data_IF_346360396724
#
_entry.id   IF_346360396724
#
_cell.length_a   1.000
_cell.length_b   1.000
_cell.length_c   1.000
_cell.angle_alpha   90.00
_cell.angle_beta   90.00
_cell.angle_gamma   90.00
#
_symmetry.space_group_name_H-M   'P 1'
#
loop_
_entity.id
_entity.type
_entity.pdbx_description
1 polymer ?
#
# COMPACT_ATOMS: atom_id res chain seq x y z
N UNK A 1 -5.14 -19.60 -13.77
CA UNK A 1 -3.87 -19.55 -13.45
C UNK A 1 -2.59 -19.68 -14.95
N UNK A 2 -2.74 -21.44 -15.14
CA UNK A 2 -2.19 -22.11 -16.28
C UNK A 2 -2.80 -21.91 -17.71
N UNK A 3 -3.81 -21.29 -17.72
CA UNK A 3 -4.24 -20.61 -18.87
C UNK A 3 -4.26 -19.26 -19.18
N UNK A 4 -3.96 -18.86 -18.21
CA UNK A 4 -3.46 -16.93 -18.22
C UNK A 4 -2.08 -17.07 -19.08
N UNK A 5 -1.63 -17.98 -18.38
CA UNK A 5 -0.35 -17.88 -19.16
C UNK A 5 -0.33 -18.50 -20.34
N UNK A 6 -0.83 -19.64 -20.92
CA UNK A 6 -0.62 -19.94 -22.25
C UNK A 6 -1.25 -18.71 -22.89
N UNK A 7 -2.38 -18.11 -23.01
CA UNK A 7 -2.95 -16.61 -23.51
C UNK A 7 -1.96 -15.81 -23.67
N UNK A 8 -1.57 -15.64 -22.80
CA UNK A 8 -0.70 -14.35 -22.80
C UNK A 8 1.13 -15.12 -23.86
N UNK A 9 1.37 -16.13 -24.04
CA UNK A 9 2.61 -16.83 -24.49
C UNK A 9 1.89 -17.01 -25.82
N UNK A 10 0.84 -17.37 -25.54
CA UNK A 10 0.22 -17.83 -27.19
C UNK A 10 0.08 -16.44 -27.99
N UNK A 11 -0.66 -15.64 -27.44
CA UNK A 11 -0.70 -14.21 -27.59
C UNK A 11 0.74 -13.29 -28.19
N UNK A 12 1.56 -13.51 -27.78
CA UNK A 12 2.58 -12.91 -27.74
C UNK A 12 3.16 -13.86 -29.06
N UNK A 13 2.95 -14.87 -28.95
CA UNK A 13 3.97 -15.60 -30.31
C UNK A 13 3.04 -15.42 -31.65
N UNK A 14 1.48 -15.09 -31.71
CA UNK A 14 0.55 -14.65 -32.20
C UNK A 14 0.98 -13.04 -32.99
N UNK A 15 1.66 -11.89 -32.30
CA UNK A 15 1.58 -10.67 -32.21
C UNK A 15 3.52 -10.84 -32.76
N UNK A 16 4.34 -11.95 -32.67
CA UNK A 16 5.25 -11.99 -33.43
C UNK A 16 5.06 -12.28 -34.74
N UNK A 17 4.59 -13.28 -35.01
CA UNK A 17 4.17 -13.45 -36.36
C UNK A 17 3.31 -12.47 -36.97
N UNK A 18 2.89 -11.74 -36.91
CA UNK A 18 2.01 -10.53 -37.61
C UNK A 18 2.78 -9.24 -37.70
N UNK A 19 4.49 -8.82 -36.97
CA UNK A 19 4.96 -7.92 -37.16
C UNK A 19 6.29 -8.04 -38.15
N UNK A 20 6.15 -9.62 -38.19
CA UNK A 20 7.10 -10.03 -39.36
C UNK A 20 6.25 -10.15 -40.93
N UNK A 21 5.04 -10.46 -41.07
CA UNK A 21 4.20 -10.38 -42.42
C UNK A 21 3.87 -8.82 -42.74
N UNK A 22 3.83 -7.91 -41.40
CA UNK A 22 3.37 -6.86 -41.87
C UNK A 22 4.45 -5.66 -40.73
N UNK A 23 5.59 -5.74 -41.12
CA UNK A 23 6.78 -5.00 -40.62
C UNK A 23 6.38 -3.04 -40.71
N UNK A 24 6.60 -2.59 -39.73
CA UNK A 24 6.71 -1.05 -40.22
C UNK A 24 8.18 -0.78 -40.45
N UNK A 25 9.50 -1.16 -40.23
CA UNK A 25 10.72 -0.93 -40.39
C UNK A 25 11.48 -2.46 -40.50
N UNK A 26 12.64 -2.14 -41.12
CA UNK A 26 13.63 -3.67 -40.79
C UNK A 26 13.98 -3.73 -39.35
N UNK A 27 14.20 -4.48 -39.39
CA UNK A 27 14.74 -4.88 -37.41
C UNK A 27 16.10 -5.08 -37.83
N UNK A 28 17.18 -4.21 -36.65
CA UNK A 28 18.41 -4.23 -37.13
C UNK A 28 19.28 -6.04 -36.67
N UNK A 29 19.97 -6.03 -36.81
CA UNK A 29 21.05 -7.48 -36.81
C UNK A 29 21.68 -6.81 -35.13
N UNK A 30 21.60 -7.66 -34.17
CA UNK A 30 22.17 -7.86 -32.93
C UNK A 30 22.85 -8.76 -32.41
N UNK A 31 24.19 -9.06 -32.60
CA UNK A 31 24.38 -10.44 -32.32
C UNK A 31 24.08 -10.94 -30.92
N UNK A 32 24.01 -12.62 -31.00
CA UNK A 32 23.48 -12.56 -29.68
C UNK A 32 21.54 -12.23 -29.23
N UNK A 33 21.09 -11.42 -30.07
CA UNK A 33 19.74 -11.23 -29.85
C UNK A 33 18.59 -12.11 -28.85
N UNK A 34 18.63 -13.38 -29.91
CA UNK A 34 17.54 -14.13 -29.55
C UNK A 34 18.28 -14.95 -28.51
N UNK A 35 18.92 -15.52 -28.08
CA UNK A 35 19.69 -15.82 -26.88
C UNK A 35 19.36 -15.21 -25.65
N UNK A 36 19.93 -13.72 -25.85
CA UNK A 36 19.45 -12.84 -24.61
C UNK A 36 17.84 -12.99 -24.17
N UNK A 37 16.69 -12.13 -25.14
CA UNK A 37 15.69 -11.69 -25.10
C UNK A 37 14.90 -13.14 -24.47
N UNK A 38 15.24 -14.56 -24.99
CA UNK A 38 14.38 -16.11 -24.50
C UNK A 38 15.19 -16.02 -23.43
N UNK A 39 16.20 -16.13 -22.75
CA UNK A 39 16.86 -15.55 -21.32
C UNK A 39 16.23 -14.92 -20.83
N UNK A 40 16.22 -13.39 -21.03
CA UNK A 40 15.50 -12.47 -19.86
C UNK A 40 14.11 -12.45 -19.94
N UNK A 41 13.51 -13.03 -20.50
CA UNK A 41 12.27 -13.34 -20.66
C UNK A 41 11.60 -14.54 -20.15
N UNK A 42 12.56 -15.93 -20.24
CA UNK A 42 12.18 -17.16 -19.06
C UNK A 42 12.58 -16.80 -17.82
N UNK A 43 13.18 -15.89 -17.62
CA UNK A 43 14.00 -15.21 -16.08
C UNK A 43 13.04 -14.91 -15.10
N UNK A 44 12.36 -14.09 -16.07
CA UNK A 44 11.05 -13.04 -15.92
C UNK A 44 9.67 -13.82 -15.35
N UNK A 45 9.20 -15.02 -16.42
CA UNK A 45 7.87 -16.21 -16.46
C UNK A 45 8.67 -16.92 -14.74
N UNK A 46 9.54 -17.15 -14.85
CA UNK A 46 10.26 -17.78 -13.59
C UNK A 46 9.69 -17.25 -12.32
N UNK A 47 9.94 -15.72 -11.76
CA UNK A 47 9.54 -14.40 -11.12
C UNK A 47 8.29 -14.78 -11.04
N UNK A 48 7.30 -14.40 -12.21
CA UNK A 48 5.97 -14.59 -12.00
C UNK A 48 5.50 -15.90 -11.44
N UNK A 49 5.77 -16.86 -11.47
CA UNK A 49 5.47 -18.38 -11.65
C UNK A 49 5.65 -18.49 -9.78
N UNK A 50 7.17 -18.07 -9.65
CA UNK A 50 7.38 -18.17 -8.06
C UNK A 50 6.64 -17.21 -7.52
N UNK A 51 6.11 -16.03 -7.18
CA UNK A 51 5.43 -14.86 -7.16
C UNK A 51 3.90 -15.42 -6.68
N UNK A 52 3.63 -16.27 -7.45
CA UNK A 52 2.22 -16.95 -7.31
C UNK A 52 2.03 -18.00 -6.44
N UNK A 53 3.46 -18.70 -6.00
CA UNK A 53 3.15 -19.60 -5.02
C UNK A 53 4.16 -18.82 -3.58
N UNK A 54 4.32 -17.84 -3.80
CA UNK A 54 4.59 -16.77 -2.89
C UNK A 54 4.41 -15.94 -2.32
N UNK A 55 4.21 -14.63 -2.81
CA UNK A 55 3.83 -13.35 -2.55
C UNK A 55 2.56 -12.95 -2.41
N UNK A 56 1.91 -13.95 -3.52
CA UNK A 56 0.41 -13.78 -3.47
C UNK A 56 -0.28 -14.74 -3.16
N UNK A 57 0.42 -15.64 -2.10
CA UNK A 57 -0.28 -16.49 -1.18
C UNK A 57 -0.02 -15.67 -0.25
N UNK A 58 1.37 -15.29 0.60
CA UNK A 58 1.54 -14.82 1.31
C UNK A 58 0.83 -13.33 2.14
N UNK A 59 0.29 -12.40 1.38
CA UNK A 59 -0.19 -11.37 1.26
C UNK A 59 -1.57 -11.36 1.56
N UNK A 60 -2.70 -12.43 1.53
CA UNK A 60 -3.92 -12.18 1.79
C UNK A 60 -4.34 -11.70 2.84
N UNK A 61 -4.93 -10.85 3.91
CA UNK A 61 -6.57 -11.11 4.51
C UNK A 61 -6.78 -9.56 5.09
N UNK A 62 -5.84 -8.69 4.75
CA UNK A 62 -6.33 -7.46 5.20
C UNK A 62 -6.72 -6.97 3.55
N UNK A 63 -7.93 -6.36 3.59
CA UNK A 63 -8.11 -5.55 2.59
C UNK A 63 -9.19 -4.28 2.38
N UNK A 64 -9.00 -3.30 2.18
CA UNK A 64 -9.39 -2.24 2.24
C UNK A 64 -10.77 -1.84 1.63
N UNK A 65 -10.93 -2.49 0.12
CA UNK A 65 -11.95 -2.79 -0.12
C UNK A 65 -12.37 -4.41 -0.11
N UNK A 66 -13.79 -4.51 -0.69
CA UNK A 66 -14.05 -5.72 -1.02
C UNK A 66 -14.61 -5.66 -2.79
N UNK A 67 -13.96 -5.42 -3.40
CA UNK A 67 -14.60 -5.07 -4.71
C UNK A 67 -15.26 -6.57 -5.26
N UNK A 68 -14.33 -7.75 -4.81
CA UNK A 68 -15.26 -9.29 -5.52
C UNK A 68 -16.57 -9.37 -4.62
N UNK A 69 -16.78 -8.59 -4.21
CA UNK A 69 -18.66 -8.87 -3.23
C UNK A 69 -19.03 -7.86 -4.68
N UNK A 70 -19.25 -7.09 -5.56
CA UNK A 70 -19.54 -6.64 -5.93
C UNK A 70 -19.62 -6.43 -7.79
N UNK A 71 -18.39 -7.36 -8.09
CA UNK A 71 -18.09 -7.31 -9.67
C UNK A 71 -17.67 -8.80 -9.53
N UNK A 72 -17.77 -9.06 -10.98
CA UNK A 72 -17.39 -9.73 -12.07
C UNK A 72 -15.87 -10.40 -12.04
N UNK A 73 -15.10 -10.96 -11.47
CA UNK A 73 -13.34 -11.46 -11.82
C UNK A 73 -12.98 -10.25 -13.42
N UNK A 74 -13.19 -10.73 -14.20
CA UNK A 74 -13.34 -9.73 -15.44
C UNK A 74 -13.48 -8.19 -15.60
N UNK A 75 -14.48 -8.08 -14.69
CA UNK A 75 -14.68 -6.15 -14.33
C UNK A 75 -13.91 -6.04 -13.20
N UNK A 76 -13.58 -6.83 -12.40
CA UNK A 76 -12.41 -6.69 -11.28
C UNK A 76 -11.06 -6.30 -12.03
N UNK A 77 -10.64 -6.99 -13.03
CA UNK A 77 -8.97 -6.89 -13.98
C UNK A 77 -9.42 -5.67 -14.61
N UNK A 78 -10.95 -5.11 -14.93
CA UNK A 78 -10.86 -4.45 -16.11
C UNK A 78 -10.16 -2.65 -14.95
N UNK A 79 -10.91 -2.97 -13.87
CA UNK A 79 -10.88 -1.97 -12.85
C UNK A 79 -9.56 -1.89 -12.63
N UNK A 80 -9.07 -3.05 -11.66
CA UNK A 80 -7.49 -2.91 -11.69
C UNK A 80 -6.46 -2.30 -12.65
N UNK A 81 -6.97 -2.63 -13.85
CA UNK A 81 -5.70 -2.64 -14.95
C UNK A 81 -5.83 -1.03 -15.09
N UNK A 82 -6.95 0.04 -15.08
CA UNK A 82 -7.26 1.45 -15.24
C UNK A 82 -6.76 1.85 -14.35
N UNK A 83 -6.45 1.68 -13.14
CA UNK A 83 -5.72 1.81 -11.88
C UNK A 83 -4.44 1.78 -11.87
N UNK A 84 -3.99 0.47 -12.14
CA UNK A 84 -2.37 0.16 -12.65
C UNK A 84 -1.84 0.94 -13.83
N UNK A 85 -2.74 1.03 -14.77
CA UNK A 85 -1.48 2.27 -16.15
C UNK A 85 -1.73 3.19 -15.20
N UNK A 86 -2.69 4.19 -14.42
CA UNK A 86 -2.06 5.09 -13.46
C UNK A 86 -0.93 5.29 -12.72
N UNK A 87 -1.40 4.04 -11.78
CA UNK A 87 0.10 4.16 -11.28
C UNK A 87 1.40 3.73 -12.04
N UNK A 88 1.30 2.58 -12.75
CA UNK A 88 2.69 2.44 -13.48
C UNK A 88 3.03 3.46 -14.36
N UNK A 89 2.12 4.55 -14.65
CA UNK A 89 2.80 5.88 -15.56
C UNK A 89 3.45 6.76 -14.25
N UNK A 90 2.92 6.68 -13.45
CA UNK A 90 3.97 7.51 -12.14
C UNK A 90 4.95 6.57 -11.99
N UNK A 91 4.99 5.48 -11.73
CA UNK A 91 6.02 4.67 -11.51
C UNK A 91 7.19 4.79 -12.21
N UNK A 92 6.47 4.59 -13.94
CA UNK A 92 7.54 4.83 -15.07
C UNK A 92 8.21 5.98 -14.85
N UNK A 93 7.47 7.29 -14.90
CA UNK A 93 8.17 8.80 -14.92
C UNK A 93 9.39 9.09 -13.53
N UNK A 94 8.67 8.15 -12.38
CA UNK A 94 10.22 7.72 -11.50
C UNK A 94 11.51 6.78 -11.64
N UNK A 95 10.67 5.74 -12.40
CA UNK A 95 12.15 5.03 -12.92
C UNK A 95 13.07 5.94 -14.09
N UNK A 96 12.33 6.98 -14.95
CA UNK A 96 13.20 7.72 -15.34
C UNK A 96 13.65 8.86 -14.90
N UNK A 97 13.18 9.45 -14.02
CA UNK A 97 13.96 10.63 -13.21
C UNK A 97 14.72 10.22 -12.44
N UNK A 98 14.08 9.43 -11.27
CA UNK A 98 14.99 8.64 -10.14
C UNK A 98 16.14 8.04 -10.32
N UNK A 99 17.56 8.33 -10.75
CA UNK A 99 19.02 7.67 -11.54
C UNK A 99 19.35 6.14 -10.60
N UNK A 100 18.67 5.90 -9.80
CA UNK A 100 19.03 4.87 -8.91
C UNK A 100 17.86 4.06 -9.72
N UNK A 101 16.97 4.75 -9.42
CA UNK A 101 15.84 3.08 -10.31
C UNK A 101 15.81 3.43 -11.61
N UNK A 102 16.32 4.32 -12.70
CA UNK A 102 16.78 3.78 -13.54
C UNK A 102 17.67 3.36 -13.84
N UNK A 103 19.06 2.98 -12.88
CA UNK A 103 19.86 1.88 -13.57
C UNK A 103 19.36 0.40 -13.10
N UNK A 104 19.11 0.31 -11.70
CA UNK A 104 18.30 -1.32 -11.22
C UNK A 104 16.91 -1.22 -12.22
N UNK A 105 16.65 -0.72 -12.69
CA UNK A 105 14.19 -1.10 -12.80
C UNK A 105 14.25 -0.60 -14.55
N UNK A 106 15.10 -0.01 -15.45
CA UNK A 106 14.56 0.17 -16.50
C UNK A 106 15.63 0.60 -17.69
N UNK A 107 16.96 0.95 -17.05
CA UNK A 107 18.26 1.15 -18.01
C UNK A 107 18.20 -0.27 -19.04
N UNK A 108 18.09 -1.59 -18.59
CA UNK A 108 18.31 -2.91 -19.54
C UNK A 108 16.84 -2.71 -21.08
N UNK A 109 15.82 -2.17 -20.27
CA UNK A 109 14.55 -2.27 -20.39
C UNK A 109 14.86 -1.50 -22.41
N UNK A 110 15.55 -0.27 -21.63
CA UNK A 110 15.96 1.00 -22.85
C UNK A 110 17.07 0.51 -23.96
N UNK A 111 17.48 -0.63 -23.27
CA UNK A 111 18.70 -0.83 -23.97
C UNK A 111 18.55 -1.62 -25.45
N UNK A 112 17.67 -2.04 -25.53
CA UNK A 112 17.45 -3.19 -26.81
C UNK A 112 17.07 -2.20 -28.20
N UNK A 113 17.93 -2.66 -28.87
CA UNK A 113 18.00 -1.64 -30.47
C UNK A 113 17.02 -1.99 -30.93
N UNK A 114 16.28 -3.51 -30.81
CA UNK A 114 15.43 -3.87 -31.34
C UNK A 114 14.13 -3.64 -30.82
N UNK A 115 13.21 -3.07 -31.00
CA UNK A 115 11.91 -2.57 -30.66
C UNK A 115 10.60 -3.33 -31.37
N UNK A 116 10.20 -4.60 -30.43
CA UNK A 116 9.56 -5.67 -31.29
C UNK A 116 8.56 -5.66 -30.53
N UNK A 117 7.10 -7.25 -30.36
CA UNK A 117 6.72 -7.24 -29.53
C UNK A 117 7.42 -8.25 -28.23
N UNK A 118 8.74 -9.10 -28.44
CA UNK A 118 9.02 -9.52 -27.21
C UNK A 118 9.86 -8.54 -26.64
N UNK A 119 10.49 -7.59 -27.19
CA UNK A 119 11.14 -6.40 -26.44
C UNK A 119 10.19 -5.99 -25.43
N UNK A 120 8.84 -6.26 -24.99
CA UNK A 120 7.73 -5.90 -24.02
C UNK A 120 8.51 -6.09 -22.41
N UNK A 121 9.21 -7.43 -22.67
CA UNK A 121 9.46 -7.81 -21.61
C UNK A 121 11.14 -8.13 -21.55
N UNK A 122 11.89 -7.39 -22.04
CA UNK A 122 12.90 -7.33 -21.98
C UNK A 122 13.63 -6.39 -20.87
N UNK A 123 13.08 -6.65 -19.40
CA UNK A 123 13.55 -5.68 -18.54
C UNK A 123 14.08 -6.49 -17.03
N UNK A 124 14.98 -5.71 -16.32
CA UNK A 124 16.06 -6.76 -15.29
C UNK A 124 15.08 -7.43 -14.35
N UNK A 125 15.24 -8.60 -13.87
CA UNK A 125 14.61 -9.43 -13.22
C UNK A 125 14.13 -8.61 -11.83
N UNK A 126 14.71 -7.63 -11.51
CA UNK A 126 14.57 -7.14 -10.03
C UNK A 126 13.50 -5.90 -10.26
N UNK A 127 13.23 -5.47 -11.70
CA UNK A 127 12.20 -4.84 -12.15
C UNK A 127 10.54 -5.27 -12.14
N UNK A 128 10.65 -6.77 -12.97
CA UNK A 128 9.79 -7.59 -12.67
C UNK A 128 9.47 -8.17 -11.90
N UNK A 129 10.03 -8.48 -10.56
CA UNK A 129 9.77 -8.39 -9.43
C UNK A 129 9.67 -7.02 -8.48
N UNK A 130 9.42 -6.31 -8.35
CA UNK A 130 8.87 -4.98 -7.92
C UNK A 130 7.64 -4.65 -8.31
N UNK A 131 7.76 -4.84 -9.86
CA UNK A 131 6.34 -4.68 -11.13
C UNK A 131 5.42 -5.75 -9.99
N UNK A 132 5.52 -7.04 -9.83
CA UNK A 132 4.79 -8.09 -9.64
C UNK A 132 4.10 -8.02 -8.16
N UNK A 133 5.19 -7.12 -7.55
CA UNK A 133 4.88 -6.76 -5.97
C UNK A 133 3.61 -6.04 -5.57
N UNK A 134 3.80 -4.66 -6.65
CA UNK A 134 3.17 -3.51 -6.97
C UNK A 134 1.67 -3.77 -7.03
N UNK A 135 1.70 -4.80 -8.12
CA UNK A 135 0.11 -5.64 -8.80
C UNK A 135 -0.33 -6.19 -8.11
N UNK A 136 0.56 -6.81 -6.66
CA UNK A 136 0.00 -7.82 -5.71
C UNK A 136 -1.08 -7.12 -4.99
N UNK A 137 0.01 -6.60 -4.36
CA UNK A 137 -0.55 -4.93 -3.32
C UNK A 137 -1.66 -4.35 -3.88
N UNK A 138 -1.82 -3.96 -5.09
CA UNK A 138 -2.94 -3.28 -5.85
C UNK A 138 -3.92 -4.18 -5.52
N UNK A 139 -4.47 -5.71 -6.04
CA UNK A 139 -5.07 -6.82 -6.29
C UNK A 139 -5.59 -7.05 -5.33
N UNK A 140 -5.14 -7.27 -4.44
CA UNK A 140 -5.52 -7.99 -3.19
C UNK A 140 -5.89 -7.12 -2.05
N UNK A 141 -4.62 -6.87 -1.01
CA UNK A 141 -4.86 -5.87 0.00
C UNK A 141 -5.23 -4.49 -0.17
N UNK A 142 -5.55 -4.05 -1.18
CA UNK A 142 -5.99 -2.65 -1.28
C UNK A 142 -7.31 -2.90 -2.05
N UNK A 143 -7.50 -3.59 -2.88
CA UNK A 143 -8.65 -3.69 -4.18
C UNK A 143 -9.65 -4.99 -3.48
N UNK A 144 -9.30 -5.95 -2.95
CA UNK A 144 -10.09 -6.88 -2.02
C UNK A 144 -10.57 -7.68 -3.30
N UNK A 145 -9.43 -8.26 -4.29
CA UNK A 145 -9.86 -8.79 -5.71
C UNK A 145 -9.63 -10.74 -5.93
N UNK A 146 -10.15 -11.46 -6.51
CA UNK A 146 -9.70 -12.40 -7.03
C UNK A 146 -8.35 -12.71 -7.18
N UNK A 147 -7.70 -14.35 -7.19
CA UNK A 147 -6.88 -14.40 -7.95
C UNK A 147 -7.33 -14.10 -9.75
N UNK A 148 -8.20 -14.60 -10.40
CA UNK A 148 -9.17 -14.51 -11.50
C UNK A 148 -9.09 -13.22 -11.87
N UNK A 149 -9.18 -12.07 -11.31
CA UNK A 149 -8.99 -10.69 -11.45
C UNK A 149 -7.43 -10.44 -11.77
N UNK A 150 -6.82 -10.86 -11.43
CA UNK A 150 -5.09 -10.91 -11.61
C UNK A 150 -5.00 -11.75 -12.76
N UNK A 151 -5.55 -12.26 -13.27
CA UNK A 151 -5.15 -12.70 -14.61
C UNK A 151 -5.84 -12.32 -15.54
N UNK A 152 -7.18 -11.49 -15.57
CA UNK A 152 -7.45 -10.47 -16.36
C UNK A 152 -6.56 -9.65 -16.31
N UNK A 153 -6.41 -8.85 -15.06
CA UNK A 153 -5.46 -7.92 -15.37
C UNK A 153 -3.83 -8.04 -16.24
N UNK A 154 -3.62 -8.84 -15.61
CA UNK A 154 -2.02 -10.01 -16.14
C UNK A 154 -2.02 -9.78 -17.77
N UNK A 155 -3.19 -10.31 -18.09
CA UNK A 155 -3.61 -10.24 -19.80
C UNK A 155 -3.76 -8.97 -20.12
N UNK A 156 -4.42 -7.82 -19.37
CA UNK A 156 -4.78 -6.66 -20.51
C UNK A 156 -3.31 -6.16 -20.48
N UNK A 157 -2.61 -5.70 -19.30
CA UNK A 157 -1.25 -5.24 -19.09
C UNK A 157 -0.31 -6.16 -20.00
N UNK A 158 -0.40 -7.46 -20.11
CA UNK A 158 0.49 -7.71 -21.11
C UNK A 158 0.29 -7.33 -22.72
N UNK A 159 -0.85 -7.44 -23.06
CA UNK A 159 -1.12 -7.44 -24.52
C UNK A 159 -1.12 -5.61 -24.56
N UNK A 160 -1.29 -5.03 -23.51
CA UNK A 160 -1.48 -3.27 -23.45
C UNK A 160 0.53 -3.45 -24.39
N UNK A 161 1.33 -4.10 -23.21
CA UNK A 161 2.68 -3.59 -23.28
C UNK A 161 3.27 -4.45 -24.88
N UNK A 162 3.02 -5.49 -25.36
CA UNK A 162 2.87 -6.11 -26.38
C UNK A 162 2.91 -5.11 -27.84
N UNK A 163 1.88 -4.62 -28.17
CA UNK A 163 0.98 -3.92 -28.86
C UNK A 163 1.73 -2.63 -29.31
N UNK A 164 2.03 -1.94 -28.00
CA UNK A 164 2.83 -0.50 -28.49
C UNK A 164 4.37 -1.22 -28.38
N UNK A 165 4.36 -2.07 -28.06
CA UNK A 165 6.50 -2.40 -28.83
C UNK A 165 6.27 -3.37 -30.05
N UNK A 166 5.31 -3.36 -30.31
CA UNK A 166 5.58 -3.87 -31.86
C UNK A 166 5.83 -3.26 -33.37
N UNK A 167 6.61 -4.22 -33.98
CA UNK A 167 7.27 -3.45 -35.00
C UNK A 167 5.86 -3.17 -36.28
N UNK A 168 4.98 -2.69 -35.69
CA UNK A 168 4.06 -2.53 -37.25
C UNK A 168 3.66 -0.61 -36.97
N UNK A 169 3.08 -0.44 -38.41
CA UNK A 169 2.65 0.73 -38.42
C UNK A 169 1.13 0.65 -38.69
N UNK A 170 0.58 1.88 -37.50
CA UNK A 170 -0.62 1.83 -37.00
C UNK A 170 -1.13 3.59 -37.63
N UNK A 171 -2.10 3.53 -37.63
CA UNK A 171 -2.95 4.93 -37.75
C UNK A 171 -2.92 6.17 -36.96
N UNK A 172 -2.63 7.29 -37.11
CA UNK A 172 -2.40 8.40 -36.14
C UNK A 172 -3.50 8.52 -35.07
N UNK A 173 -4.80 8.51 -35.58
CA UNK A 173 -5.96 8.56 -35.24
C UNK A 173 -5.85 7.62 -33.41
N UNK A 174 -5.47 6.17 -33.56
CA UNK A 174 -5.18 5.63 -32.51
C UNK A 174 -4.92 5.97 -31.33
N UNK A 175 -3.64 6.31 -31.44
CA UNK A 175 -2.87 7.02 -30.32
C UNK A 175 -3.38 7.94 -29.28
N UNK A 176 -4.91 8.19 -29.71
CA UNK A 176 -5.43 9.30 -28.53
C UNK A 176 -6.47 8.14 -27.65
N UNK A 177 -6.34 6.87 -27.97
CA UNK A 177 -6.58 5.60 -27.53
C UNK A 177 -6.15 4.42 -26.83
N UNK A 178 -5.18 4.45 -27.41
CA UNK A 178 -4.19 3.28 -27.47
C UNK A 178 -2.42 3.99 -27.63
N UNK A 179 -1.39 3.67 -26.63
CA UNK A 179 -0.75 3.74 -27.02
C UNK A 179 0.26 3.14 -28.34
N UNK A 180 0.16 4.24 -29.28
CA UNK A 180 1.14 3.21 -30.85
C UNK A 180 2.43 3.02 -30.77
N UNK A 181 2.63 2.25 -31.39
CA UNK A 181 4.17 1.40 -31.64
C UNK A 181 5.15 2.87 -31.80
N UNK A 182 4.55 3.70 -32.65
CA UNK A 182 5.55 5.30 -33.11
C UNK A 182 5.41 6.27 -32.32
N UNK A 183 4.40 6.05 -30.97
CA UNK A 183 4.70 7.28 -30.10
C UNK A 183 5.67 5.94 -28.71
N UNK A 184 5.54 4.56 -28.63
CA UNK A 184 6.28 4.21 -27.49
C UNK A 184 7.84 4.29 -28.57
N UNK A 185 8.24 3.74 -29.92
CA UNK A 185 9.75 3.81 -30.01
C UNK A 185 9.90 5.76 -29.77
N UNK A 186 9.35 6.96 -29.33
CA UNK A 186 10.05 8.28 -29.44
C UNK A 186 10.05 8.00 -27.83
N UNK A 187 9.68 7.14 -26.89
CA UNK A 187 10.08 6.67 -25.79
C UNK A 187 11.36 6.10 -25.66
N UNK A 188 11.86 5.00 -26.45
CA UNK A 188 13.05 4.30 -26.95
C UNK A 188 14.06 5.24 -27.35
N UNK A 189 13.88 6.20 -27.97
CA UNK A 189 14.77 7.02 -28.69
C UNK A 189 16.43 6.39 -28.30
N UNK A 190 17.49 6.26 -29.07
CA UNK A 190 18.61 6.48 -29.20
C UNK A 190 19.34 6.75 -27.89
N UNK A 191 20.12 5.87 -26.98
CA UNK A 191 20.91 6.43 -25.81
C UNK A 191 19.91 7.52 -25.14
N UNK A 192 19.27 7.55 -24.95
CA UNK A 192 17.70 8.43 -24.48
C UNK A 192 17.43 8.65 -22.95
N UNK A 193 17.53 8.80 -21.70
CA UNK A 193 17.05 8.54 -20.15
C UNK A 193 16.03 10.00 -20.19
N UNK A 194 16.45 10.92 -19.85
CA UNK A 194 16.01 12.07 -19.76
C UNK A 194 14.86 13.07 -20.77
N UNK A 195 14.27 13.71 -20.36
CA UNK A 195 13.02 14.10 -20.94
C UNK A 195 12.05 13.43 -21.90
N UNK A 196 12.11 11.90 -21.60
CA UNK A 196 11.25 11.03 -22.44
C UNK A 196 9.71 11.49 -22.60
N UNK A 197 9.40 10.81 -23.25
CA UNK A 197 7.83 11.36 -23.44
C UNK A 197 6.75 9.85 -23.63
N UNK A 198 5.45 9.92 -23.65
CA UNK A 198 4.82 8.66 -23.65
C UNK A 198 5.55 7.71 -22.64
N UNK A 199 5.09 7.88 -21.18
CA UNK A 199 4.99 6.94 -19.91
C UNK A 199 4.07 6.42 -19.89
N UNK A 200 3.02 6.26 -20.39
CA UNK A 200 1.49 5.78 -19.31
C UNK A 200 1.18 4.43 -20.91
N UNK A 201 0.90 3.35 -20.20
CA UNK A 201 0.30 2.21 -21.10
C UNK A 201 -1.19 2.53 -21.76
N UNK A 202 -1.80 3.14 -21.20
CA UNK A 202 -2.46 4.15 -22.08
C UNK A 202 -2.30 5.87 -21.81
N UNK A 203 -2.47 6.20 -23.43
CA UNK A 203 -2.19 7.59 -23.60
C UNK A 203 -2.98 8.80 -22.78
N UNK A 204 -3.78 8.64 -22.45
CA UNK A 204 -5.11 9.50 -21.34
C UNK A 204 -4.06 10.22 -20.34
N UNK A 205 -2.79 9.17 -19.52
CA UNK A 205 -2.08 9.52 -18.52
C UNK A 205 -1.34 10.59 -18.97
N UNK A 206 -0.50 10.43 -20.51
CA UNK A 206 0.52 11.23 -20.98
C UNK A 206 -0.13 12.64 -21.76
N UNK A 207 -1.24 12.24 -22.01
CA UNK A 207 -2.11 13.72 -22.30
C UNK A 207 -2.44 14.44 -21.34
N UNK A 208 -2.86 13.76 -19.60
CA UNK A 208 -2.97 14.86 -19.31
C UNK A 208 -1.47 15.03 -18.14
N UNK A 209 -0.82 14.56 -18.26
CA UNK A 209 0.69 14.56 -17.75
C UNK A 209 1.45 15.74 -18.66
N UNK A 210 0.99 16.06 -19.72
CA UNK A 210 1.93 16.83 -20.65
C UNK A 210 3.16 15.88 -20.93
N UNK A 211 2.92 14.52 -21.39
CA UNK A 211 3.96 14.37 -21.89
C UNK A 211 3.54 13.19 -23.16
N UNK A 212 2.65 13.65 -23.54
CA UNK A 212 2.58 12.95 -24.93
C UNK A 212 2.72 13.19 -26.36
N UNK A 213 3.38 12.47 -26.94
CA UNK A 213 3.72 12.72 -28.04
C UNK A 213 3.05 11.58 -29.49
N UNK A 214 2.48 12.12 -30.45
CA UNK A 214 1.87 11.15 -31.37
C UNK A 214 2.43 11.02 -33.06
N UNK A 215 3.21 10.82 -33.06
CA UNK A 215 3.91 11.07 -34.61
C UNK A 215 3.33 10.58 -35.64
N UNK A 216 3.11 11.37 -36.67
CA UNK A 216 2.65 10.44 -38.22
C UNK A 216 3.78 8.99 -37.90
N UNK A 217 5.38 9.39 -38.23
CA UNK A 217 5.92 8.36 -38.33
C UNK A 217 7.55 8.18 -36.99
N UNK A 218 7.71 7.38 -37.08
CA UNK A 218 9.11 7.03 -36.01
C UNK A 218 10.32 6.79 -36.60
N UNK A 219 11.26 7.11 -37.82
CA UNK A 219 12.28 6.91 -38.68
C UNK A 219 13.66 6.40 -37.61
N UNK A 220 14.05 7.12 -36.56
CA UNK A 220 15.36 7.41 -35.53
C UNK A 220 15.34 6.16 -34.97
N UNK A 221 16.72 5.87 -34.90
CA UNK A 221 17.36 4.61 -34.16
C UNK A 221 16.65 5.16 -32.27
N UNK A 222 16.29 3.53 -32.13
CA UNK A 222 16.01 3.18 -30.91
C UNK A 222 16.72 2.21 -30.02
N UNK A 223 16.78 2.44 -28.58
CA UNK A 223 17.82 1.48 -28.38
C UNK A 223 19.10 2.29 -27.44
N UNK A 224 19.98 1.49 -26.99
CA UNK A 224 21.63 2.21 -27.10
C UNK A 224 22.54 1.48 -27.87
N UNK A 225 23.98 1.91 -27.93
CA UNK A 225 24.84 1.97 -28.73
C UNK A 225 25.12 0.43 -29.03
N UNK A 226 25.72 -0.19 -29.88
CA UNK A 226 25.96 -1.41 -29.61
C UNK A 226 26.88 -2.03 -28.92
N UNK A 227 28.02 -1.28 -28.57
CA UNK A 227 28.78 -1.32 -27.16
C UNK A 227 27.94 -1.31 -25.97
N UNK A 228 27.05 -0.60 -26.09
CA UNK A 228 26.56 -0.22 -24.54
C UNK A 228 24.91 -1.58 -24.27
N UNK A 229 24.73 -1.75 -25.75
CA UNK A 229 23.87 -2.65 -25.29
C UNK A 229 24.55 -3.72 -24.93
N UNK A 230 25.45 -4.33 -24.96
CA UNK A 230 26.17 -5.68 -25.14
C UNK A 230 26.59 -5.89 -23.77
N UNK A 231 26.44 -4.72 -22.99
CA UNK A 231 26.60 -4.69 -21.13
C UNK A 231 25.98 -5.00 -20.23
N UNK A 232 25.04 -6.02 -20.60
CA UNK A 232 23.98 -6.50 -20.07
C UNK A 232 23.84 -6.70 -18.84
N UNK A 233 25.62 -7.67 -18.07
CA UNK A 233 25.58 -7.75 -17.27
C UNK A 233 25.69 -6.75 -16.28
N UNK A 234 26.47 -5.65 -16.84
CA UNK A 234 26.80 -4.41 -16.18
C UNK A 234 25.44 -3.52 -15.65
N UNK A 235 24.20 -3.38 -16.92
CA UNK A 235 23.19 -3.12 -16.45
C UNK A 235 22.21 -4.01 -15.62
N UNK A 236 22.00 -5.37 -15.51
CA UNK A 236 21.63 -5.69 -14.50
C UNK A 236 21.85 -5.64 -13.04
N UNK A 237 23.33 -5.42 -12.55
CA UNK A 237 24.24 -5.26 -11.70
C UNK A 237 24.00 -3.44 -11.29
N UNK A 238 23.11 -2.43 -12.20
CA UNK A 238 22.87 -1.33 -11.59
C UNK A 238 24.23 -0.60 -12.20
N UNK A 239 25.16 -0.82 -12.93
CA UNK A 239 25.76 0.21 -13.62
C UNK A 239 25.53 1.47 -14.99
N UNK A 240 25.73 1.83 -14.80
CA UNK A 240 25.70 3.53 -15.47
C UNK A 240 26.28 2.95 -17.22
N UNK A 241 25.64 2.45 -18.05
CA UNK A 241 26.76 2.43 -19.95
C UNK A 241 26.20 2.82 -20.96
N UNK A 242 25.84 4.62 -20.52
CA UNK A 242 25.77 5.66 -21.33
C UNK A 242 26.50 6.26 -20.50
N UNK A 243 27.40 6.49 -19.40
CA UNK A 243 28.32 7.38 -19.11
C UNK A 243 29.38 6.91 -19.24
N UNK A 244 30.69 7.96 -19.77
CA UNK A 244 31.83 7.47 -20.12
C UNK A 244 32.80 6.97 -18.59
N UNK A 245 33.70 6.14 -18.77
CA UNK A 245 34.66 5.85 -17.19
C UNK A 245 35.25 6.72 -16.88
N UNK A 246 35.17 8.58 -17.61
CA UNK A 246 36.11 9.69 -16.95
C UNK A 246 34.57 10.41 -16.15
N UNK A 247 33.51 9.96 -16.12
CA UNK A 247 32.07 10.88 -15.95
C UNK A 247 32.25 10.01 -14.66
N UNK A 248 32.48 10.44 -13.29
CA UNK A 248 31.86 10.30 -12.06
C UNK A 248 30.64 10.46 -12.12
N UNK A 249 29.85 9.14 -11.66
CA UNK A 249 28.68 9.07 -11.06
C UNK A 249 28.11 9.94 -10.03
N UNK A 250 29.04 10.24 -9.02
CA UNK A 250 28.84 11.08 -8.39
C UNK A 250 28.71 12.45 -8.02
N UNK A 251 29.17 12.90 -9.70
CA UNK A 251 28.94 14.59 -9.90
C UNK A 251 26.75 14.70 -10.05
N UNK A 252 26.71 13.63 -11.03
CA UNK A 252 25.11 13.08 -11.70
C UNK A 252 24.56 13.28 -9.90
N UNK A 253 24.91 12.34 -9.16
CA UNK A 253 24.03 11.78 -7.88
C UNK A 253 23.73 13.38 -7.15
N UNK A 254 24.76 14.25 -7.29
CA UNK A 254 24.85 15.41 -6.00
C UNK A 254 24.28 16.24 -6.73
N UNK A 255 23.85 16.29 -7.75
CA UNK A 255 22.99 17.07 -8.53
C UNK A 255 21.13 17.16 -8.23
N UNK A 256 21.02 15.80 -7.77
CA UNK A 256 19.59 14.85 -8.25
C UNK A 256 18.89 14.87 -6.47
N UNK A 257 19.61 14.58 -6.31
CA UNK A 257 19.31 14.43 -4.65
C UNK A 257 20.35 15.07 -3.37
N UNK A 258 19.36 16.61 -3.16
CA UNK A 258 19.97 17.28 -2.05
C UNK A 258 19.73 16.36 -0.56
N UNK A 259 20.66 16.47 0.60
CA UNK A 259 20.21 16.56 1.49
C UNK A 259 18.72 16.14 1.66
N UNK A 260 17.96 17.61 1.88
CA UNK A 260 16.52 18.09 2.10
C UNK A 260 15.58 16.37 1.42
N UNK A 261 15.98 15.84 0.33
CA UNK A 261 15.89 14.53 -0.40
C UNK A 261 15.97 13.32 -0.26
N UNK A 262 17.30 13.50 0.63
CA UNK A 262 17.93 12.35 1.49
C UNK A 262 17.18 12.31 2.83
N UNK A 263 17.22 13.17 3.51
CA UNK A 263 16.10 13.40 4.73
C UNK A 263 14.67 13.11 4.43
N UNK A 264 13.91 13.75 3.28
CA UNK A 264 12.35 13.50 3.39
C UNK A 264 11.96 11.81 2.99
N UNK A 265 12.98 11.03 2.05
CA UNK A 265 12.96 9.49 1.77
C UNK A 265 13.36 8.84 3.00
N UNK A 266 14.55 9.04 3.79
CA UNK A 266 14.44 8.39 5.23
C UNK A 266 13.42 8.70 6.32
N UNK A 267 12.40 9.47 6.31
CA UNK A 267 11.29 9.95 7.01
C UNK A 267 10.35 9.50 6.45
N UNK A 268 10.40 9.05 5.69
CA UNK A 268 8.63 8.58 5.07
C UNK A 268 9.22 6.58 5.11
N UNK A 269 10.72 6.23 4.78
CA UNK A 269 10.90 5.04 5.21
C UNK A 269 10.50 5.17 7.00
N UNK A 270 11.31 5.68 7.63
CA UNK A 270 10.64 5.74 8.98
C UNK A 270 9.18 5.43 9.63
N UNK A 271 8.47 6.46 8.79
CA UNK A 271 7.23 6.37 8.89
C UNK A 271 6.41 5.46 8.49
N UNK A 272 6.56 4.96 7.40
CA UNK A 272 6.14 3.75 7.20
C UNK A 272 6.05 2.48 7.83
N UNK A 273 7.45 2.41 8.43
CA UNK A 273 7.70 1.46 9.66
C UNK A 273 6.18 0.81 10.63
N UNK A 274 5.83 2.38 10.91
CA UNK A 274 4.24 2.15 11.64
C UNK A 274 3.20 0.70 11.03
N UNK A 275 2.87 1.41 9.58
CA UNK A 275 2.33 0.55 8.74
C UNK A 275 2.93 -0.80 9.09
N UNK A 276 4.56 -0.77 7.98
CA UNK A 276 4.78 -2.29 7.93
C UNK A 276 5.05 -3.17 9.75
N UNK A 277 5.39 -2.35 10.75
CA UNK A 277 5.11 -2.89 12.04
C UNK A 277 3.87 -3.84 12.29
N UNK A 278 2.89 -3.13 12.17
CA UNK A 278 1.59 -3.97 11.93
C UNK A 278 1.09 -4.73 11.55
N UNK A 279 1.14 -5.19 9.79
CA UNK A 279 0.92 -5.76 9.11
C UNK A 279 1.56 -7.08 9.28
N UNK A 280 3.20 -7.05 9.44
CA UNK A 280 3.79 -7.88 10.21
C UNK A 280 4.07 -8.48 11.67
N UNK A 281 3.07 -7.40 12.48
CA UNK A 281 2.93 -8.04 13.76
C UNK A 281 4.59 -7.73 14.36
N UNK A 282 5.25 -6.94 14.50
CA UNK A 282 6.61 -6.14 14.62
C UNK A 282 6.61 -4.97 16.33
N UNK A 283 6.28 -5.51 17.51
CA UNK A 283 6.07 -4.35 17.55
C UNK A 283 7.07 -3.40 18.18
N UNK A 284 8.63 -3.87 17.96
CA UNK A 284 9.42 -2.76 18.27
C UNK A 284 9.87 -1.84 16.91
N UNK A 285 9.29 -2.32 15.57
CA UNK A 285 9.95 -1.24 14.41
C UNK A 285 8.36 -0.45 14.34
N UNK A 286 7.11 -1.20 14.77
CA UNK A 286 5.97 0.09 15.43
C UNK A 286 6.15 1.51 16.43
N UNK A 287 7.09 1.01 17.37
CA UNK A 287 7.37 1.23 18.13
C UNK A 287 8.63 2.60 18.09
N UNK A 288 9.84 2.08 17.24
CA UNK A 288 10.21 2.90 16.85
C UNK A 288 9.98 4.06 15.85
N UNK A 289 9.16 3.53 14.93
CA UNK A 289 8.30 4.52 14.07
C UNK A 289 7.60 5.57 14.41
N UNK A 290 6.28 4.75 15.66
CA UNK A 290 5.69 6.17 16.41
C UNK A 290 6.55 6.87 17.27
N UNK A 291 7.49 6.47 18.13
CA UNK A 291 8.29 7.47 18.73
C UNK A 291 8.85 8.46 17.51
N UNK A 292 8.83 8.19 16.58
CA UNK A 292 9.86 9.42 16.11
C UNK A 292 8.73 10.39 15.14
N UNK A 293 7.21 10.38 15.11
CA UNK A 293 6.14 10.94 14.51
C UNK A 293 6.11 11.00 13.11
N UNK A 294 6.75 10.61 12.33
CA UNK A 294 7.18 10.43 10.94
C UNK A 294 6.07 9.91 10.36
N UNK A 295 5.31 8.97 10.81
CA UNK A 295 4.08 8.25 10.08
C UNK A 295 3.34 9.01 9.31
N UNK A 296 2.65 8.49 8.20
CA UNK A 296 2.20 9.24 6.96
C UNK A 296 0.57 9.14 7.09
N UNK A 297 0.68 7.77 8.34
CA UNK A 297 -0.73 7.07 8.59
C UNK A 297 -0.46 6.67 10.05
N UNK A 298 -0.70 7.56 10.87
CA UNK A 298 -0.82 6.96 12.31
C UNK A 298 -1.35 6.26 12.10
N UNK A 299 -1.41 5.02 12.63
CA UNK A 299 -2.87 3.97 13.17
C UNK A 299 -2.98 4.39 14.90
N UNK A 300 -4.11 5.22 14.87
CA UNK A 300 -5.08 6.12 15.78
C UNK A 300 -6.21 4.78 16.67
N UNK A 301 -4.83 4.26 17.72
CA UNK A 301 -5.53 3.44 18.80
C UNK A 301 -7.21 2.93 17.93
N UNK A 302 -7.25 1.79 17.20
CA UNK A 302 -8.44 1.26 16.38
C UNK A 302 -8.74 0.59 16.94
N UNK A 303 -7.68 -0.80 16.54
CA UNK A 303 -7.72 -2.01 17.33
C UNK A 303 -6.70 -2.61 18.62
N UNK A 304 -7.54 -2.62 19.56
CA UNK A 304 -7.33 -3.58 20.43
C UNK A 304 -6.60 -4.66 20.47
N UNK A 305 -5.67 -4.97 21.09
CA UNK A 305 -5.20 -6.26 21.42
C UNK A 305 -5.77 -7.71 20.50
N UNK A 306 -6.89 -7.62 20.99
CA UNK A 306 -8.04 -8.87 20.10
C UNK A 306 -9.22 -8.69 18.83
N UNK A 307 -8.19 -7.82 18.68
CA UNK A 307 -9.14 -7.14 16.79
C UNK A 307 -10.05 -6.78 17.07
N UNK A 308 -10.55 -6.12 18.34
CA UNK A 308 -11.65 -5.13 18.26
C UNK A 308 -11.54 -4.25 18.15
N UNK A 309 -12.38 -3.01 17.10
CA UNK A 309 -12.68 -1.49 16.85
C UNK A 309 -13.41 -0.85 17.88
N UNK A 310 -11.88 0.17 18.44
CA UNK A 310 -12.50 1.13 19.25
C UNK A 310 -13.71 2.03 19.27
N UNK A 311 -13.58 2.23 18.09
CA UNK A 311 -14.50 3.29 17.52
C UNK A 311 -16.27 2.91 17.54
N UNK A 312 -16.41 1.39 17.67
CA UNK A 312 -17.56 0.34 17.58
C UNK A 312 -17.58 0.06 18.88
N UNK A 313 -17.26 0.61 20.19
CA UNK A 313 -17.45 0.28 21.95
C UNK A 313 -18.70 1.14 22.27
N UNK A 314 -19.74 0.89 23.02
CA UNK A 314 -20.57 1.63 23.81
C UNK A 314 -19.53 1.13 25.41
N UNK A 315 -20.12 2.40 26.12
CA UNK A 315 -19.88 2.36 27.50
C UNK A 315 -21.16 2.84 27.72
N UNK A 316 -21.09 2.10 29.55
CA UNK A 316 -22.55 2.32 29.85
C UNK A 316 -21.85 2.12 31.85
N UNK A 317 -22.30 3.52 32.07
CA UNK A 317 -21.44 3.61 33.86
C UNK A 317 -23.05 3.39 34.62
N UNK A 318 -23.04 2.71 35.56
CA UNK A 318 -23.54 2.38 36.59
C UNK A 318 -23.08 2.90 37.76
N UNK A 319 -23.45 3.66 38.69
CA UNK A 319 -23.33 4.72 39.83
C UNK A 319 -23.99 3.98 41.28
N UNK A 320 -23.25 3.93 42.25
CA UNK A 320 -23.86 3.03 43.26
C UNK A 320 -23.62 3.83 44.52
N UNK A 321 -24.90 4.17 45.94
CA UNK A 321 -24.37 4.96 46.73
C UNK A 321 -24.51 3.96 47.83
N UNK A 322 -24.05 3.92 48.59
CA UNK A 322 -23.67 3.05 49.94
C UNK A 322 -24.90 3.64 50.83
N UNK A 323 -25.99 2.72 51.24
CA UNK A 323 -27.21 3.09 52.45
C UNK A 323 -26.74 2.19 53.62
N UNK A 324 -26.79 2.62 54.74
CA UNK A 324 -27.21 2.00 55.54
C UNK A 324 -28.10 1.62 56.18
N UNK A 325 -28.37 0.03 55.90
CA UNK A 325 -29.48 -0.96 56.28
C UNK A 325 -29.66 -1.49 57.65
N UNK A 326 -30.92 -1.20 58.16
CA UNK A 326 -30.88 -2.32 59.69
C UNK A 326 -31.30 -3.48 59.31
N UNK A 327 -30.20 -4.29 59.79
CA UNK A 327 -30.19 -5.68 60.03
C UNK A 327 -31.04 -6.27 60.73
N UNK A 328 -31.64 -7.50 60.85
CA UNK A 328 -32.53 -7.70 62.33
C UNK A 328 -30.87 -8.31 63.06
N UNK A 329 -30.71 -8.25 64.40
CA UNK A 329 -29.75 -8.40 65.30
C UNK A 329 -28.44 -7.63 65.17
N UNK A 330 -28.37 -6.06 65.84
CA UNK A 330 -27.33 -5.15 66.56
C UNK A 330 -26.46 -5.17 65.23
N UNK A 331 -26.06 -5.58 64.07
CA UNK A 331 -25.00 -5.81 63.17
C UNK A 331 -25.70 -4.64 61.81
N UNK A 332 -24.88 -3.39 62.12
CA UNK A 332 -24.62 -2.60 60.85
C UNK A 332 -24.91 -2.99 59.29
N UNK A 333 -25.58 -3.36 58.58
CA UNK A 333 -25.35 -3.92 57.19
C UNK A 333 -25.45 -2.68 56.22
N UNK A 334 -24.43 -2.68 55.42
CA UNK A 334 -24.44 -1.52 54.02
C UNK A 334 -24.70 -2.60 52.71
N UNK A 335 -25.79 -1.76 52.72
CA UNK A 335 -26.12 -2.14 51.21
C UNK A 335 -25.70 -1.00 50.01
N UNK A 336 -25.18 -1.19 48.82
CA UNK A 336 -24.99 -0.47 47.45
C UNK A 336 -26.25 -0.89 46.75
N UNK A 337 -26.92 0.63 46.49
CA UNK A 337 -28.29 0.63 45.40
C UNK A 337 -27.93 1.66 44.47
N UNK A 338 -27.79 1.44 43.76
CA UNK A 338 -27.85 1.72 41.78
C UNK A 338 -28.95 3.39 41.80
N UNK A 339 -27.98 4.23 41.94
CA UNK A 339 -28.96 5.61 42.30
C UNK A 339 -28.74 6.61 41.04
N UNK A 340 -27.68 5.86 39.85
CA UNK A 340 -27.56 6.74 38.47
C UNK A 340 -27.05 5.63 37.28
N UNK A 341 -28.02 5.22 36.28
CA UNK A 341 -27.20 4.82 34.80
C UNK A 341 -27.24 5.74 33.69
N UNK A 342 -26.17 5.92 33.18
CA UNK A 342 -26.08 6.62 32.34
C UNK A 342 -24.63 6.37 30.76
N UNK A 343 -25.49 6.37 29.39
CA UNK A 343 -24.30 5.81 28.50
C UNK A 343 -23.66 7.10 28.23
N UNK A 344 -22.10 6.67 28.00
CA UNK A 344 -21.39 7.73 27.40
C UNK A 344 -21.51 8.08 26.34
N UNK A 345 -21.97 9.20 25.98
CA UNK A 345 -22.22 9.25 24.53
C UNK A 345 -21.25 10.68 24.47
N UNK A 346 -20.98 10.73 22.66
CA UNK A 346 -19.94 12.12 22.43
C UNK A 346 -20.32 13.36 22.92
N UNK A 347 -21.45 13.52 23.19
CA UNK A 347 -21.83 15.04 23.73
C UNK A 347 -21.82 14.92 24.71
N UNK A 348 -21.68 13.76 25.84
CA UNK A 348 -21.01 14.19 27.29
C UNK A 348 -19.40 13.83 27.45
N UNK A 349 -18.88 13.45 26.52
CA UNK A 349 -17.45 13.59 26.34
C UNK A 349 -17.27 14.60 25.82
N UNK A 350 -17.65 15.22 25.17
CA UNK A 350 -17.86 16.82 25.04
C UNK A 350 -17.47 18.18 25.49
N UNK A 351 -18.31 17.82 26.57
CA UNK A 351 -17.83 18.27 27.82
C UNK A 351 -16.37 18.44 28.94
N UNK A 352 -15.42 17.76 28.49
CA UNK A 352 -14.55 18.17 28.62
C UNK A 352 -13.72 18.90 27.19
N UNK A 353 -14.48 19.30 26.23
CA UNK A 353 -13.70 19.83 24.95
C UNK A 353 -12.71 21.13 25.90
N UNK A 354 -12.69 22.01 26.55
CA UNK A 354 -12.06 23.06 27.40
C UNK A 354 -11.41 22.34 28.00
N UNK A 355 -10.57 21.34 28.10
CA UNK A 355 -10.08 20.75 28.95
C UNK A 355 -8.81 20.34 28.19
N UNK A 356 -7.45 20.02 29.01
CA UNK A 356 -5.99 19.74 28.00
C UNK A 356 -6.58 18.75 27.41
N UNK A 357 -5.90 18.66 26.02
CA UNK A 357 -6.10 17.55 25.24
C UNK A 357 -5.12 16.26 25.65
N UNK A 358 -4.12 16.08 26.10
CA UNK A 358 -3.61 15.33 27.37
C UNK A 358 -4.20 14.63 28.08
N UNK A 359 -5.45 15.20 28.57
CA UNK A 359 -6.17 14.77 29.64
C UNK A 359 -7.21 13.82 29.58
N UNK A 360 -7.92 14.71 28.16
CA UNK A 360 -8.85 13.93 27.17
C UNK A 360 -8.02 12.46 26.82
N UNK A 361 -6.97 12.61 26.11
CA UNK A 361 -6.78 11.54 25.81
C UNK A 361 -6.02 10.20 26.57
N UNK A 362 -5.52 10.93 27.95
CA UNK A 362 -5.24 10.02 29.05
C UNK A 362 -6.58 8.89 29.35
N UNK A 363 -7.89 9.99 29.61
CA UNK A 363 -9.19 9.25 29.92
C UNK A 363 -9.52 8.51 28.33
N UNK A 364 -9.24 8.93 27.71
CA UNK A 364 -10.31 8.24 26.26
C UNK A 364 -9.18 6.83 26.20
N UNK A 365 -8.08 6.60 26.09
CA UNK A 365 -7.39 5.36 26.31
C UNK A 365 -7.91 4.46 27.44
N UNK A 366 -7.97 5.11 28.89
CA UNK A 366 -8.31 3.73 29.82
C UNK A 366 -10.07 3.67 29.60
N UNK A 367 -10.69 4.23 28.87
CA UNK A 367 -12.15 3.44 28.62
C UNK A 367 -11.93 2.90 27.46
N UNK A 368 -11.39 3.45 26.19
CA UNK A 368 -11.13 2.67 24.63
C UNK A 368 -10.50 1.40 24.99
N UNK A 369 -9.45 1.19 25.26
CA UNK A 369 -8.27 0.27 25.80
C UNK A 369 -8.02 -0.28 27.06
N UNK A 370 -8.39 0.48 27.91
CA UNK A 370 -8.26 -0.36 29.19
C UNK A 370 -8.90 -1.68 29.44
N UNK A 371 -10.20 -1.64 29.65
CA UNK A 371 -10.80 -3.04 28.83
C UNK A 371 -10.28 -3.86 28.87
N UNK A 372 -9.03 -3.78 27.77
CA UNK A 372 -8.05 -5.10 27.15
C UNK A 372 -6.80 -4.84 27.78
N UNK A 373 -6.35 -4.24 28.51
CA UNK A 373 -5.26 -4.40 29.51
C UNK A 373 -5.02 -5.67 29.94
N UNK A 374 -4.04 -6.71 29.48
CA UNK A 374 -3.38 -7.90 30.09
C UNK A 374 -2.27 -7.31 31.07
N UNK A 375 -1.91 -6.96 30.98
CA UNK A 375 -0.79 -6.51 31.94
C UNK A 375 -0.91 -6.18 33.38
N UNK A 376 -0.36 -6.62 34.51
CA UNK A 376 -0.84 -6.00 35.95
C UNK A 376 -0.49 -4.84 36.12
N UNK A 377 0.35 -4.32 35.39
CA UNK A 377 1.13 -2.93 35.68
C UNK A 377 0.20 -1.69 35.00
N UNK A 378 -0.12 -2.22 34.04
CA UNK A 378 -1.32 -1.39 33.21
C UNK A 378 -2.46 -1.77 33.69
N UNK A 379 -3.17 -2.38 34.23
CA UNK A 379 -4.45 -2.63 35.25
C UNK A 379 -4.70 -2.02 36.32
N UNK A 380 -3.17 -2.02 37.00
CA UNK A 380 -2.79 -1.30 37.84
C UNK A 380 -3.40 0.64 37.99
N UNK A 381 -2.57 0.67 37.20
CA UNK A 381 -2.68 2.52 36.48
C UNK A 381 -3.74 2.56 35.89
N UNK A 382 -4.58 1.83 35.09
CA UNK A 382 -6.04 2.21 34.92
C UNK A 382 -6.90 2.15 35.77
N UNK A 383 -7.16 1.32 36.80
CA UNK A 383 -7.78 1.82 38.06
C UNK A 383 -7.59 2.83 38.70
N UNK A 384 -6.05 3.20 39.30
CA UNK A 384 -5.99 4.31 40.00
C UNK A 384 -6.08 5.55 39.36
N UNK A 385 -6.28 5.64 37.94
CA UNK A 385 -6.25 6.94 36.92
C UNK A 385 -8.03 7.17 37.29
N UNK A 386 -8.98 5.56 36.61
CA UNK A 386 -10.11 6.02 36.64
C UNK A 386 -10.72 6.12 37.97
N UNK A 387 -10.06 5.44 39.04
CA UNK A 387 -10.55 5.88 40.54
C UNK A 387 -10.50 7.19 41.17
N UNK A 388 -9.26 7.71 40.32
CA UNK A 388 -8.94 9.47 40.75
C UNK A 388 -10.12 10.28 39.67
N UNK A 389 -10.40 9.74 38.85
CA UNK A 389 -11.20 10.66 37.68
C UNK A 389 -12.30 10.39 37.74
N UNK A 390 -13.39 9.54 38.55
CA UNK A 390 -14.69 9.32 38.76
C UNK A 390 -14.77 9.55 39.69
N UNK A 391 -14.15 8.86 41.04
CA UNK A 391 -14.19 9.35 42.40
C UNK A 391 -14.70 10.25 42.84
N UNK A 392 -15.10 11.12 44.18
CA UNK A 392 -14.75 11.98 45.27
C UNK A 392 -14.45 13.47 43.84
N UNK A 393 -15.62 13.56 43.60
CA UNK A 393 -15.44 14.60 43.10
C UNK A 393 -14.46 15.04 41.85
N UNK A 394 -13.19 14.42 41.12
CA UNK A 394 -12.82 13.88 40.59
C UNK A 394 -13.10 14.78 38.90
N UNK A 395 -12.22 15.23 38.26
CA UNK A 395 -12.38 15.55 36.59
C UNK A 395 -13.21 14.97 36.17
N UNK A 396 -13.39 13.82 36.01
CA UNK A 396 -14.65 12.82 35.25
C UNK A 396 -16.13 13.17 35.82
N UNK A 397 -16.11 12.88 37.16
CA UNK A 397 -17.27 12.81 38.08
C UNK A 397 -17.94 14.14 37.51
N UNK A 398 -17.13 15.19 38.06
CA UNK A 398 -17.37 16.85 37.92
C UNK A 398 -18.21 16.66 36.20
N UNK A 399 -17.06 16.58 35.12
CA UNK A 399 -18.02 16.39 33.76
C UNK A 399 -19.49 15.98 33.60
N UNK A 400 -19.34 14.59 34.24
CA UNK A 400 -20.21 13.78 34.25
C UNK A 400 -21.41 14.19 35.10
N UNK A 401 -21.47 14.91 35.88
CA UNK A 401 -22.81 15.27 37.32
C UNK A 401 -22.35 14.03 37.93
N UNK A 402 -21.57 13.48 38.16
CA UNK A 402 -21.57 12.32 38.96
C UNK A 402 -22.18 12.53 40.22
N UNK A 403 -22.80 11.92 41.51
CA UNK A 403 -22.71 12.13 42.69
C UNK A 403 -21.77 12.21 43.79
N UNK A 404 -21.75 12.96 44.96
CA UNK A 404 -20.19 12.91 45.77
C UNK A 404 -20.21 11.49 46.25
N UNK A 405 -21.24 10.76 46.94
CA UNK A 405 -21.55 9.59 47.63
C UNK A 405 -21.55 8.53 46.96
N UNK A 406 -20.40 8.44 46.27
CA UNK A 406 -20.28 7.15 45.16
C UNK A 406 -19.67 6.43 46.00
N UNK A 407 -20.36 4.77 46.37
CA UNK A 407 -19.40 3.95 46.81
C UNK A 407 -18.51 3.05 45.92
N UNK A 408 -19.56 2.71 44.17
CA UNK A 408 -18.97 2.10 43.51
C UNK A 408 -19.65 3.01 42.11
N UNK A 409 -18.48 2.59 41.17
CA UNK A 409 -19.43 2.77 39.42
C UNK A 409 -18.66 1.52 38.93
N UNK A 410 -19.68 1.01 38.46
CA UNK A 410 -19.23 0.20 37.10
C UNK A 410 -19.71 0.35 36.06
N UNK A 411 -18.05 0.13 35.39
CA UNK A 411 -18.38 0.92 33.54
C UNK A 411 -18.82 -0.76 32.57
N UNK A 412 -19.77 -1.22 31.72
CA UNK A 412 -19.86 -1.79 30.94
C UNK A 412 -19.71 -1.39 30.07
N UNK A 413 -18.98 -1.78 29.10
CA UNK A 413 -18.03 -1.78 27.83
C UNK A 413 -18.67 -2.95 26.59
N UNK A 414 -19.34 -2.78 26.28
CA UNK A 414 -19.61 -3.64 24.37
C UNK A 414 -19.40 -3.10 23.03
N UNK A 415 -18.65 -4.18 22.90
CA UNK A 415 -18.35 -3.62 21.40
C UNK A 415 -19.15 -4.04 20.24
N UNK A 416 -19.96 -3.68 19.48
CA UNK A 416 -20.23 -4.20 18.28
C UNK A 416 -19.59 -4.72 17.14
N UNK A 417 -18.19 -4.83 17.29
CA UNK A 417 -17.39 -5.67 16.15
C UNK A 417 -18.07 -7.09 16.13
N UNK A 418 -18.37 -7.44 14.67
CA UNK A 418 -18.43 -8.65 14.48
C UNK A 418 -17.78 -9.69 14.79
N UNK A 419 -17.05 -10.16 15.93
CA UNK A 419 -15.97 -10.86 16.28
C UNK A 419 -17.14 -12.51 15.95
N UNK A 420 -15.63 -13.37 15.69
CA UNK A 420 -16.31 -15.17 15.58
C UNK A 420 -17.02 -15.49 16.67
N UNK A 421 -16.35 -15.05 17.49
CA UNK A 421 -16.59 -15.26 19.29
C UNK A 421 -17.79 -14.29 20.34
N UNK A 422 -19.04 -14.60 20.29
CA UNK A 422 -19.47 -13.95 20.70
C UNK A 422 -19.35 -13.47 22.32
N UNK A 423 -18.79 -13.96 23.32
CA UNK A 423 -18.44 -14.31 24.56
C UNK A 423 -17.18 -13.36 24.90
N UNK A 424 -16.70 -12.37 23.92
CA UNK A 424 -15.38 -11.47 23.82
C UNK A 424 -16.17 -10.43 23.26
N UNK A 425 -17.01 -9.88 23.54
CA UNK A 425 -17.71 -8.55 23.03
C UNK A 425 -17.97 -7.69 24.74
N UNK A 426 -18.04 -7.93 25.82
CA UNK A 426 -18.60 -7.30 26.23
C UNK A 426 -17.51 -7.54 27.83
N UNK A 427 -17.17 -6.50 28.39
CA UNK A 427 -16.09 -6.02 29.31
C UNK A 427 -16.88 -5.16 30.82
N UNK A 428 -16.19 -5.70 31.56
CA UNK A 428 -17.36 -4.54 33.01
C UNK A 428 -15.82 -4.13 33.59
N UNK A 429 -15.31 -2.65 34.15
CA UNK A 429 -14.38 -2.07 35.17
C UNK A 429 -15.50 -1.81 36.04
N UNK A 430 -14.63 -2.72 37.22
CA UNK A 430 -15.71 -1.90 38.84
C UNK A 430 -14.41 -1.49 39.26
N UNK A 431 -15.00 0.04 39.85
CA UNK A 431 -14.19 1.56 40.16
C UNK A 431 -14.63 1.38 41.33
N UNK A 432 -13.87 1.32 42.95
CA UNK A 432 -14.48 1.32 44.08
C UNK A 432 -13.80 2.10 44.79
N UNK A 433 -15.46 3.52 45.20
CA UNK A 433 -14.79 4.90 45.56
C UNK A 433 -14.82 5.19 46.77
N UNK A 434 -14.61 3.99 47.39
CA UNK A 434 -14.18 4.34 49.21
C UNK A 434 -13.52 4.61 49.41
#
# INVERSE_FOLDING_TARGET
MLLGLVIIISGLGCLMVLERLFPDQPLVYVPGWWKRVLLINFSQLLIVVVGTYTWENWLPDAHLFHLRDFVSPMMGGIIAYLIHTWIFYWFHRVRHNVYFMWLWFHQLHHSAQRIEAITSFYKAPQEIFIDSIIMTILVYPVLGLTRESTVWLSAFAAFGEYFYHMNIKTPQWLGYFFQRPEAHRIHHLRNKRDHSKNYGDLPLWDILGGTFENPEKMDRPTGFSPEAESRVREMICGRDVLLSPKQKTRHIYKQRYSLATIGAIFWIIIGLGQSIGYVFNMPQVRGLSFATVASPLPLVFSVAPNGMETFSTSFRLQVFEQSQIACNDNEECTSDHMVMERVLTPELYGTLNDKPYNLRNAYGVLFSHGPFFQDEKALNLRDRVLKYSLCNNGPLARAFHLPTNTSRIMVHVHSHTKTQRPHQADWIMNIVCV
#
